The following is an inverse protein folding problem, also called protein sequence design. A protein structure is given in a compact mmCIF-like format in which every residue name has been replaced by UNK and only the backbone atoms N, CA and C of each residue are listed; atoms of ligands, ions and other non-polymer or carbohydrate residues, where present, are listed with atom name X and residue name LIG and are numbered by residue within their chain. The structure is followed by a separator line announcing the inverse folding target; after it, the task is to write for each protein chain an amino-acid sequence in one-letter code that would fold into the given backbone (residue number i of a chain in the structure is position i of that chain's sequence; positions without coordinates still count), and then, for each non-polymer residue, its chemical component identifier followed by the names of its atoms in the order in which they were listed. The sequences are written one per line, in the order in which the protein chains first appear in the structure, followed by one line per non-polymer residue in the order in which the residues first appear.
data_IF_430673753033
#
_entry.id   IF_430673753033
#
_cell.length_a   1.000
_cell.length_b   1.000
_cell.length_c   1.000
_cell.angle_alpha   90.00
_cell.angle_beta   90.00
_cell.angle_gamma   90.00
#
_symmetry.space_group_name_H-M   'P 1'
#
loop_
_entity.id
_entity.type
_entity.pdbx_description
1 polymer ?
#
# COMPACT_ATOMS: atom_id res chain seq x y z
N UNK A 1 12.96 29.80 34.47
CA UNK A 1 13.29 28.63 34.13
C UNK A 1 12.51 28.07 33.52
N UNK A 2 12.01 27.68 31.89
CA UNK A 2 11.22 26.63 31.84
C UNK A 2 11.57 26.20 30.42
N UNK A 3 11.48 24.63 30.60
CA UNK A 3 12.13 24.17 28.67
C UNK A 3 10.64 23.63 28.39
N UNK A 4 10.61 24.84 27.11
CA UNK A 4 9.43 23.77 26.33
C UNK A 4 10.23 22.99 25.22
N UNK A 5 9.34 21.73 25.43
CA UNK A 5 9.79 20.49 24.63
C UNK A 5 9.60 20.55 22.98
N UNK A 6 11.00 20.08 22.36
CA UNK A 6 10.96 19.80 21.25
C UNK A 6 9.91 18.90 20.49
N UNK A 7 9.05 19.31 20.08
CA UNK A 7 7.69 18.32 19.74
C UNK A 7 7.61 18.35 18.00
N UNK A 8 8.58 18.20 16.92
CA UNK A 8 8.57 17.79 15.88
C UNK A 8 9.11 17.10 15.23
N UNK A 9 9.57 16.00 15.27
CA UNK A 9 10.18 15.01 14.69
C UNK A 9 9.53 13.35 14.63
N UNK A 10 8.68 13.43 15.36
CA UNK A 10 7.80 12.30 14.82
C UNK A 10 6.47 12.49 13.80
N UNK A 11 6.34 13.41 13.50
CA UNK A 11 5.10 13.42 12.52
C UNK A 11 5.89 13.08 11.31
N UNK A 12 6.70 13.93 10.30
CA UNK A 12 6.99 14.14 9.24
C UNK A 12 8.32 12.61 9.36
N UNK A 13 9.11 11.51 9.96
CA UNK A 13 9.20 10.61 10.22
C UNK A 13 7.88 9.60 10.00
N UNK A 14 6.87 9.48 10.37
CA UNK A 14 6.16 8.62 9.97
C UNK A 14 5.50 8.97 8.78
N UNK A 15 5.14 10.10 8.19
CA UNK A 15 4.29 10.33 6.96
C UNK A 15 5.89 9.71 5.74
N UNK A 16 7.47 10.17 6.28
CA UNK A 16 7.91 9.26 5.37
C UNK A 16 8.17 8.19 5.34
N UNK A 17 8.31 7.31 5.94
CA UNK A 17 7.97 5.71 6.32
C UNK A 17 6.62 5.43 5.57
N UNK A 18 5.53 5.75 5.91
CA UNK A 18 4.18 5.81 5.06
C UNK A 18 4.37 5.53 3.71
N UNK A 19 5.16 6.71 3.00
CA UNK A 19 4.87 6.87 1.84
C UNK A 19 6.07 6.00 1.06
N UNK A 20 7.20 5.65 2.16
CA UNK A 20 7.94 4.54 1.41
C UNK A 20 7.55 3.44 0.86
N UNK A 21 6.37 2.76 2.31
CA UNK A 21 5.79 1.78 2.27
C UNK A 21 4.61 1.65 1.34
N UNK A 22 4.15 2.67 0.82
CA UNK A 22 3.05 2.81 -0.33
C UNK A 22 3.55 2.51 -1.64
N UNK A 23 4.49 3.37 -1.79
CA UNK A 23 5.29 2.89 -3.18
C UNK A 23 5.31 1.88 -3.35
N UNK A 24 6.08 1.05 -2.34
CA UNK A 24 7.03 -0.06 -2.63
C UNK A 24 5.68 -1.07 -2.70
N UNK A 25 4.69 -1.25 -2.01
CA UNK A 25 2.95 -1.65 -2.28
C UNK A 25 2.62 -1.48 -3.36
N UNK A 26 2.80 -0.48 -3.99
CA UNK A 26 2.45 0.08 -5.42
C UNK A 26 2.81 -0.23 -6.62
N UNK A 27 4.25 -0.46 -6.80
CA UNK A 27 5.37 -0.59 -7.41
C UNK A 27 5.46 -2.58 -7.60
N UNK A 28 4.73 -3.21 -6.65
CA UNK A 28 4.77 -4.84 -6.26
C UNK A 28 3.70 -5.23 -7.25
N UNK A 29 2.58 -4.28 -7.55
CA UNK A 29 1.31 -4.74 -8.15
C UNK A 29 1.35 -4.37 -9.50
N UNK A 30 1.94 -2.96 -9.68
CA UNK A 30 1.97 -2.44 -10.68
C UNK A 30 2.83 -2.37 -11.93
N UNK A 31 3.14 -2.32 -13.41
CA UNK A 31 4.18 -2.48 -13.91
C UNK A 31 4.19 -0.74 -14.13
N UNK A 32 5.02 0.11 -13.24
CA UNK A 32 5.05 1.55 -13.54
C UNK A 32 5.40 2.43 -12.25
N UNK A 33 6.01 3.79 -12.06
CA UNK A 33 5.87 4.21 -11.10
C UNK A 33 4.72 5.08 -10.55
N UNK A 34 3.98 4.91 -9.42
CA UNK A 34 3.24 5.21 -9.31
C UNK A 34 2.83 6.93 -8.61
N UNK A 35 1.84 7.63 -9.46
CA UNK A 35 1.61 9.31 -9.57
C UNK A 35 2.50 9.87 -7.82
N UNK A 36 1.86 11.10 -7.70
CA UNK A 36 1.71 11.33 -6.41
C UNK A 36 0.23 10.68 -5.12
N UNK A 37 0.78 9.99 -4.13
CA UNK A 37 0.09 8.99 -3.48
C UNK A 37 -0.24 10.25 -2.31
N UNK A 38 -1.54 10.44 -1.62
CA UNK A 38 -2.02 10.39 -0.35
C UNK A 38 -2.60 9.73 0.62
N UNK A 39 -2.59 9.96 1.86
CA UNK A 39 -3.46 8.66 2.15
C UNK A 39 -4.67 8.36 2.42
N UNK A 40 -5.31 8.74 1.55
CA UNK A 40 -6.85 8.78 1.06
C UNK A 40 -7.25 8.21 -0.40
N UNK A 41 -5.78 8.14 -1.32
CA UNK A 41 -5.92 6.94 -2.18
C UNK A 41 -6.28 5.60 -1.93
N UNK A 42 -7.26 5.34 -2.74
CA UNK A 42 -7.42 3.91 -2.72
C UNK A 42 -6.59 2.84 -4.07
N UNK A 43 -6.88 1.72 -4.02
CA UNK A 43 -6.34 0.71 -4.85
C UNK A 43 -6.92 0.77 -6.30
N UNK A 44 -8.66 1.16 -6.11
CA UNK A 44 -9.18 1.64 -7.22
C UNK A 44 -8.97 3.12 -7.93
N UNK A 45 -8.33 3.56 -7.45
CA UNK A 45 -7.93 4.96 -8.06
C UNK A 45 -6.81 4.64 -9.62
N UNK A 46 -6.17 3.50 -9.04
CA UNK A 46 -5.51 2.86 -10.20
C UNK A 46 -5.85 2.12 -10.95
N UNK A 47 -7.67 1.44 -11.45
CA UNK A 47 -8.04 0.47 -11.97
C UNK A 47 -7.75 1.52 -14.05
N UNK A 48 -7.60 0.00 -14.15
CA UNK A 48 -6.92 0.48 -15.76
C UNK A 48 -5.46 0.75 -15.90
N UNK A 49 -4.58 0.90 -15.10
CA UNK A 49 -2.81 0.26 -14.61
C UNK A 49 -2.64 -0.71 -14.88
N UNK A 50 -1.73 -1.16 -15.83
CA UNK A 50 -0.96 -2.40 -16.02
C UNK A 50 -0.43 -3.48 -14.85
N UNK A 51 -1.51 -4.40 -14.72
CA UNK A 51 -0.81 -5.37 -13.37
C UNK A 51 0.59 -5.73 -13.84
N UNK A 52 1.35 -6.09 -13.00
CA UNK A 52 2.38 -6.66 -12.70
C UNK A 52 2.14 -8.08 -13.25
N UNK A 53 2.67 -8.50 -14.25
CA UNK A 53 2.74 -10.18 -14.77
C UNK A 53 1.57 -10.04 -14.54
N UNK A 54 0.30 -9.41 -15.65
CA UNK A 54 -0.67 -9.81 -16.01
C UNK A 54 -1.34 -9.52 -17.52
N UNK A 55 -2.09 -9.72 -17.99
CA UNK A 55 -2.29 -9.73 -19.67
C UNK A 55 -2.66 -8.11 -19.48
N UNK A 56 -1.91 -7.52 -20.88
CA UNK A 56 -2.27 -5.94 -20.72
C UNK A 56 -3.42 -5.29 -21.08
N UNK A 57 -4.52 -6.07 -20.67
CA UNK A 57 -5.48 -5.32 -20.56
C UNK A 57 -7.03 -6.46 -20.37
N UNK A 58 -7.83 -6.06 -19.24
CA UNK A 58 -8.59 -6.41 -18.38
C UNK A 58 -9.82 -5.88 -18.11
N UNK A 59 -11.07 -6.48 -18.28
CA UNK A 59 -12.20 -5.95 -17.94
C UNK A 59 -12.25 -5.32 -16.33
N UNK A 60 -12.82 -4.03 -15.87
CA UNK A 60 -12.64 -3.38 -14.60
C UNK A 60 -13.02 -4.59 -13.66
N UNK A 61 -13.97 -5.38 -13.80
CA UNK A 61 -13.93 -6.72 -12.69
C UNK A 61 -12.86 -7.84 -12.55
N UNK A 62 -12.17 -8.17 -13.86
CA UNK A 62 -11.59 -8.81 -13.19
C UNK A 62 -9.99 -8.47 -12.83
N UNK A 63 -10.13 -7.16 -13.75
CA UNK A 63 -8.58 -6.26 -12.46
C UNK A 63 -8.65 -6.08 -11.03
N UNK A 64 -9.92 -5.61 -10.82
CA UNK A 64 -10.16 -5.73 -9.28
C UNK A 64 -9.75 -6.98 -8.51
N UNK A 65 -9.95 -8.11 -9.26
CA UNK A 65 -10.42 -9.14 -8.40
C UNK A 65 -8.55 -9.64 -8.58
N UNK A 66 -7.83 -9.82 -9.75
CA UNK A 66 -6.41 -9.50 -10.05
C UNK A 66 -6.05 -8.86 -8.74
N UNK A 67 -6.45 -7.63 -9.10
CA UNK A 67 -5.64 -6.47 -7.70
C UNK A 67 -5.12 -7.71 -6.14
N UNK A 68 -6.69 -7.61 -6.27
CA UNK A 68 -6.82 -8.52 -4.30
C UNK A 68 -6.34 -9.69 -4.60
N UNK A 69 -5.92 -10.53 -5.43
CA UNK A 69 -5.43 -11.92 -5.51
C UNK A 69 -3.50 -11.75 -5.63
N UNK A 70 -2.95 -10.30 -6.53
CA UNK A 70 -1.89 -9.92 -6.32
C UNK A 70 -1.50 -9.53 -4.80
N UNK A 71 -2.31 -8.43 -4.19
CA UNK A 71 -2.14 -7.96 -2.51
C UNK A 71 -1.64 -9.43 -1.58
N UNK A 72 -3.04 -10.37 -1.94
CA UNK A 72 -2.98 -11.58 -1.02
C UNK A 72 -1.50 -12.13 -1.00
N UNK A 73 -1.51 -12.62 -2.67
CA UNK A 73 -0.20 -12.90 -2.87
C UNK A 73 1.91 -12.46 -2.64
N UNK A 74 1.49 -11.19 -3.01
CA UNK A 74 2.37 -10.46 -2.49
C UNK A 74 2.71 -10.35 -0.95
N UNK A 75 1.72 -10.01 -0.03
CA UNK A 75 1.51 -9.78 1.25
C UNK A 75 1.10 -10.68 2.20
N UNK A 76 0.27 -11.30 2.00
CA UNK A 76 -0.24 -12.15 2.78
C UNK A 76 -1.80 -11.87 3.64
N UNK A 77 -2.19 -10.57 2.42
CA UNK A 77 -3.47 -9.43 3.04
C UNK A 77 -4.63 -9.34 2.62
N UNK A 78 -5.32 -9.77 3.04
CA UNK A 78 -6.95 -9.56 2.25
C UNK A 78 -7.13 -8.00 2.37
N UNK A 79 -7.45 -7.72 0.88
CA UNK A 79 -7.73 -5.97 1.09
C UNK A 79 -9.40 -5.87 0.25
N UNK A 80 -10.04 -4.55 0.45
CA UNK A 80 -10.97 -4.23 -0.11
C UNK A 80 -10.66 -3.09 -1.05
N UNK A 81 -10.26 -2.73 -2.35
CA UNK A 81 -9.91 -1.90 -3.16
C UNK A 81 -10.42 -0.80 -3.19
N UNK A 82 -11.68 -0.44 -2.83
CA UNK A 82 -11.59 0.82 -2.04
C UNK A 82 -12.13 1.21 -1.08
N UNK A 83 -10.65 0.50 0.06
CA UNK A 83 -9.97 1.20 1.24
C UNK A 83 -9.21 2.35 0.70
N UNK A 84 -8.93 2.89 1.81
CA UNK A 84 -7.52 4.13 2.12
C UNK A 84 -6.30 3.14 1.87
N UNK A 85 -5.27 3.23 1.06
CA UNK A 85 -4.03 2.80 1.33
C UNK A 85 -3.45 2.73 1.89
N UNK A 86 -3.68 3.81 2.97
CA UNK A 86 -3.40 4.05 4.35
C UNK A 86 -3.61 3.18 5.39
N UNK A 87 -4.94 2.16 4.86
CA UNK A 87 -5.32 1.35 5.81
C UNK A 87 -4.74 -0.10 5.52
N UNK A 88 -4.84 0.12 4.24
CA UNK A 88 -3.39 -1.51 3.44
C UNK A 88 -2.38 -1.72 4.31
N UNK A 89 -1.70 -0.64 4.06
CA UNK A 89 -0.48 -0.40 3.83
C UNK A 89 0.39 -0.68 5.53
N UNK A 90 -0.98 -0.02 6.60
CA UNK A 90 -1.05 -0.09 8.23
C UNK A 90 -0.69 -2.20 7.97
N UNK A 91 -2.17 -2.32 7.63
CA UNK A 91 -1.98 -3.82 7.65
C UNK A 91 -0.97 -4.93 6.87
N UNK A 92 -0.39 -4.66 6.13
CA UNK A 92 0.55 -4.68 5.92
C UNK A 92 1.85 -4.72 6.32
N UNK A 93 2.28 -3.77 6.75
CA UNK A 93 3.38 -3.37 8.23
C UNK A 93 3.23 -4.43 9.00
N UNK A 94 1.99 -4.67 9.76
CA UNK A 94 1.16 -5.23 10.64
C UNK A 94 1.80 -7.07 10.06
N UNK A 95 1.50 -7.26 9.34
CA UNK A 95 1.68 -8.57 8.72
C UNK A 95 3.28 -9.25 8.82
N UNK A 96 3.87 -8.04 7.96
CA UNK A 96 5.77 -7.83 7.86
C UNK A 96 6.19 -7.79 9.34
N UNK A 97 6.11 -7.29 10.31
CA UNK A 97 5.96 -7.10 11.44
C UNK A 97 5.69 -8.09 12.54
N UNK A 98 4.46 -8.84 12.20
CA UNK A 98 3.89 -10.37 12.92
C UNK A 98 4.80 -11.74 12.08
N UNK A 99 5.27 -11.75 11.06
CA UNK A 99 5.72 -13.00 10.36
C UNK A 99 6.83 -13.07 11.36
N UNK A 100 7.04 -13.45 12.77
CA UNK A 100 7.95 -14.06 13.35
C UNK A 100 7.50 -15.20 13.93
N UNK A 101 6.56 -15.66 13.09
CA UNK A 101 5.72 -17.05 14.00
C UNK A 101 6.22 -18.34 12.86
N UNK A 102 7.52 -18.32 13.24
CA UNK A 102 8.00 -20.08 13.11
C UNK A 102 6.68 -20.83 13.00
N UNK A 103 6.75 -21.96 12.19
CA UNK A 103 6.36 -23.21 12.08
C UNK A 103 6.65 -23.96 11.34
#
# INVERSE_FOLDING_TARGET
MHPQVSGSGQAARKDETWAVMANRVLRQLFDGEPSAINESTALSDFEGCTLRDGPPSLSAMAWRIRVKDLVFSCFGVDCDIDEPLSSLVARIELAERGVRCTL
#
